data_IF_774131508494
#
_entry.id   IF_774131508494
#
_cell.length_a   1.000
_cell.length_b   1.000
_cell.length_c   1.000
_cell.angle_alpha   90.00
_cell.angle_beta   90.00
_cell.angle_gamma   90.00
#
_symmetry.space_group_name_H-M   'P 1'
#
loop_
_entity.id
_entity.type
_entity.pdbx_description
1 polymer ?
#
# COMPACT_ATOMS: atom_id res chain seq x y z
N UNK A 1 -4.51 12.21 -10.24
CA UNK A 1 -4.61 11.56 -8.79
C UNK A 1 -5.74 12.74 -8.18
N UNK A 2 -6.21 12.42 -7.66
CA UNK A 2 -7.47 13.30 -7.16
C UNK A 2 -6.98 13.67 -5.84
N UNK A 3 -7.10 15.03 -5.49
CA UNK A 3 -6.85 15.14 -3.96
C UNK A 3 -7.69 14.28 -3.06
N UNK A 4 -7.04 13.36 -1.91
CA UNK A 4 -8.19 13.05 -1.05
C UNK A 4 -8.47 13.85 0.13
N UNK A 5 -9.99 13.75 0.55
CA UNK A 5 -10.49 14.23 1.98
C UNK A 5 -9.80 13.62 3.02
N UNK A 6 -10.04 14.38 4.48
CA UNK A 6 -9.35 13.44 5.70
C UNK A 6 -10.44 12.45 5.68
N UNK A 7 -11.72 12.18 5.48
CA UNK A 7 -12.92 10.72 5.85
C UNK A 7 -12.36 9.76 4.19
N UNK A 8 -11.49 10.26 3.40
CA UNK A 8 -11.31 9.38 2.02
C UNK A 8 -10.06 8.53 2.75
N UNK A 9 -8.73 9.45 3.17
CA UNK A 9 -7.82 8.78 4.07
C UNK A 9 -8.41 8.06 4.99
N UNK A 10 -9.10 8.11 5.91
CA UNK A 10 -9.46 7.40 7.13
C UNK A 10 -9.68 6.32 6.59
N UNK A 11 -10.80 5.95 5.63
CA UNK A 11 -11.49 5.05 5.39
C UNK A 11 -10.28 4.08 4.66
N UNK A 12 -9.52 4.40 3.57
CA UNK A 12 -8.26 3.76 3.34
C UNK A 12 -7.04 3.34 4.53
N UNK A 13 -7.40 4.01 5.83
CA UNK A 13 -6.28 3.91 6.55
C UNK A 13 -7.24 2.59 7.27
N UNK A 14 -8.73 2.45 7.50
CA UNK A 14 -9.32 1.20 8.01
C UNK A 14 -8.73 0.11 7.30
N UNK A 15 -9.22 0.29 6.02
CA UNK A 15 -8.98 -0.75 5.26
C UNK A 15 -7.25 -1.72 4.88
N UNK A 16 -6.48 -0.41 5.20
CA UNK A 16 -5.10 -0.99 5.24
C UNK A 16 -4.67 -1.87 6.67
N UNK A 17 -5.01 -1.43 7.81
CA UNK A 17 -5.24 -2.15 8.76
C UNK A 17 -5.62 -3.59 8.83
N UNK A 18 -6.84 -3.66 8.79
CA UNK A 18 -8.35 -5.00 8.45
C UNK A 18 -8.06 -5.63 7.09
N UNK A 19 -7.60 -5.12 6.04
CA UNK A 19 -7.41 -5.97 4.79
C UNK A 19 -9.38 -5.76 4.24
N UNK A 20 -10.58 -5.46 5.05
CA UNK A 20 -11.58 -5.39 4.91
C UNK A 20 -12.32 -4.78 5.72
N UNK A 21 -13.25 -4.09 5.19
CA UNK A 21 -14.43 -3.55 6.31
C UNK A 21 -16.02 -3.64 5.75
N UNK A 22 -17.08 -3.71 6.60
CA UNK A 22 -18.20 -3.50 6.34
C UNK A 22 -18.62 -2.11 5.99
N UNK A 23 -19.44 -1.46 4.93
CA UNK A 23 -19.74 -0.39 5.07
C UNK A 23 -20.47 0.15 6.63
N UNK A 24 -20.76 -0.52 7.71
CA UNK A 24 -21.96 -0.21 8.74
C UNK A 24 -20.41 -0.20 9.34
N UNK A 25 -19.01 -0.68 9.34
CA UNK A 25 -17.98 -0.29 9.86
C UNK A 25 -17.65 0.83 9.89
N UNK A 26 -17.82 1.96 8.43
CA UNK A 26 -17.64 2.97 8.06
C UNK A 26 -18.45 3.56 8.96
N UNK A 27 -19.58 3.44 8.56
CA UNK A 27 -20.39 4.39 9.45
C UNK A 27 -20.42 4.56 10.73
N UNK A 28 -20.13 3.55 11.52
CA UNK A 28 -19.94 3.65 12.81
C UNK A 28 -17.91 4.65 13.06
N UNK A 29 -17.19 3.91 12.45
CA UNK A 29 -15.79 4.88 12.76
C UNK A 29 -16.17 6.24 12.10
N UNK A 30 -16.89 6.55 11.40
CA UNK A 30 -16.51 7.98 10.92
C UNK A 30 -17.67 8.96 11.50
N UNK A 31 -18.86 8.26 12.47
CA UNK A 31 -19.78 8.71 12.79
C UNK A 31 -21.06 9.35 11.77
N UNK A 32 -21.00 8.63 10.72
CA UNK A 32 -21.47 9.47 9.49
C UNK A 32 -22.97 8.42 9.34
N UNK A 33 -23.79 9.24 8.36
CA UNK A 33 -24.87 8.65 7.72
C UNK A 33 -24.26 7.52 6.59
N UNK A 34 -25.62 5.96 6.46
CA UNK A 34 -24.98 5.62 5.87
C UNK A 34 -25.05 5.99 4.21
N UNK A 35 -26.07 7.19 3.85
CA UNK A 35 -25.43 7.46 2.50
C UNK A 35 -24.33 8.19 2.11
N UNK A 36 -23.83 8.99 3.36
CA UNK A 36 -22.43 9.87 3.16
C UNK A 36 -21.12 8.40 3.24
N UNK A 37 -21.52 7.57 3.79
CA UNK A 37 -20.26 5.88 3.96
C UNK A 37 -20.30 5.78 2.29
N UNK A 38 -21.53 5.78 1.93
CA UNK A 38 -21.88 5.09 0.57
C UNK A 38 -21.17 5.84 -0.52
N UNK A 39 -21.51 7.47 -0.26
CA UNK A 39 -20.84 8.02 -1.98
C UNK A 39 -19.46 8.28 -1.71
N UNK A 40 -18.53 8.46 -0.15
CA UNK A 40 -16.96 8.02 -0.07
C UNK A 40 -16.82 6.72 -0.73
N UNK A 41 -17.24 4.91 -0.41
CA UNK A 41 -16.99 3.93 -1.09
C UNK A 41 -16.94 4.03 -2.22
N UNK A 42 -18.46 4.77 -2.83
CA UNK A 42 -18.54 4.67 -4.41
C UNK A 42 -17.43 5.59 -4.91
N UNK A 43 -16.49 6.89 -4.56
CA UNK A 43 -15.86 7.79 -4.94
C UNK A 43 -14.61 7.26 -4.73
N UNK A 44 -14.12 6.50 -3.77
CA UNK A 44 -12.93 5.76 -3.77
C UNK A 44 -13.09 4.43 -4.63
N UNK A 45 -14.09 3.86 -5.50
CA UNK A 45 -14.62 2.77 -5.81
C UNK A 45 -14.08 3.11 -7.38
N UNK A 46 -14.59 4.08 -7.67
CA UNK A 46 -14.56 5.13 -9.06
C UNK A 46 -12.58 5.38 -9.37
N UNK A 47 -12.34 6.19 -8.19
CA UNK A 47 -10.71 6.12 -7.91
C UNK A 47 -10.05 5.07 -8.46
N UNK A 48 -10.53 3.97 -8.06
CA UNK A 48 -9.97 2.07 -8.29
C UNK A 48 -9.39 1.94 -7.40
N UNK A 49 -8.92 3.15 -5.93
CA UNK A 49 -8.77 2.72 -4.31
C UNK A 49 -9.22 1.40 -3.95
N UNK A 50 -10.56 0.89 -4.16
CA UNK A 50 -11.18 0.45 -3.50
C UNK A 50 -12.14 -0.52 -4.28
N UNK A 51 -12.36 -2.16 -4.21
CA UNK A 51 -13.23 -2.71 -4.61
C UNK A 51 -14.51 -2.42 -3.97
N UNK A 52 -15.87 -2.52 -4.31
CA UNK A 52 -17.08 -2.46 -3.14
C UNK A 52 -18.05 -3.43 -3.85
N UNK A 53 -18.01 -4.90 -2.81
CA UNK A 53 -18.71 -6.00 -3.25
C UNK A 53 -19.70 -6.33 -1.85
N UNK A 54 -20.74 -6.47 -2.69
CA UNK A 54 -22.34 -7.48 -2.08
C UNK A 54 -21.85 -8.86 -1.55
N UNK A 55 -22.12 -8.86 -0.40
CA UNK A 55 -21.96 -10.56 0.42
C UNK A 55 -23.29 -10.74 1.18
N UNK A 56 -23.35 -11.96 1.31
CA UNK A 56 -24.77 -12.48 1.72
C UNK A 56 -24.04 -12.77 3.05
N UNK A 57 -24.69 -12.69 4.41
CA UNK A 57 -24.34 -12.87 5.74
C UNK A 57 -25.25 -13.91 5.95
N UNK A 58 -24.82 -15.04 7.25
CA UNK A 58 -25.16 -15.83 7.38
C UNK A 58 -26.78 -15.94 7.93
N UNK A 59 -27.26 -14.89 8.08
CA UNK A 59 -28.76 -14.60 8.48
C UNK A 59 -29.81 -13.75 7.36
N UNK A 60 -29.10 -14.30 5.95
CA UNK A 60 -29.51 -14.04 4.76
C UNK A 60 -29.42 -12.64 4.40
N UNK A 61 -29.12 -11.35 4.87
CA UNK A 61 -28.88 -9.95 5.11
C UNK A 61 -28.09 -9.85 3.81
N UNK A 62 -27.76 -9.23 3.28
CA UNK A 62 -26.76 -8.19 2.10
C UNK A 62 -25.46 -7.23 2.64
N UNK A 63 -24.73 -7.28 2.75
CA UNK A 63 -23.80 -6.21 3.31
C UNK A 63 -22.86 -5.81 2.13
N UNK A 64 -22.56 -4.33 2.24
CA UNK A 64 -21.63 -4.15 0.93
C UNK A 64 -20.08 -4.26 1.94
N UNK A 65 -19.42 -4.62 1.30
CA UNK A 65 -17.95 -5.32 1.91
C UNK A 65 -17.16 -4.30 1.12
N UNK A 66 -15.82 -3.27 1.51
CA UNK A 66 -14.68 -2.73 0.97
C UNK A 66 -13.70 -3.40 1.33
N UNK A 67 -12.66 -3.41 0.25
CA UNK A 67 -11.89 -3.61 -0.35
C UNK A 67 -10.50 -2.95 -1.07
N UNK A 68 -9.43 -2.74 -0.32
CA UNK A 68 -8.60 -2.11 -0.95
C UNK A 68 -7.96 -2.83 -2.19
N UNK A 69 -7.71 -1.88 -3.09
CA UNK A 69 -7.17 -2.60 -4.33
C UNK A 69 -5.92 -2.15 -4.42
N UNK A 70 -4.88 -3.51 -4.51
CA UNK A 70 -3.17 -3.12 -5.11
C UNK A 70 -3.00 -2.02 -6.20
N UNK A 71 -2.98 -0.45 -5.92
CA UNK A 71 -2.25 0.08 -7.14
C UNK A 71 -1.03 -0.52 -7.61
N UNK A 72 -0.67 -1.00 -8.41
CA UNK A 72 0.59 -1.32 -9.01
C UNK A 72 0.90 0.00 -10.20
N UNK A 73 1.58 0.91 -9.80
CA UNK A 73 2.17 1.98 -10.53
C UNK A 73 3.34 1.41 -11.68
N UNK A 74 2.74 1.15 -13.05
CA UNK A 74 4.24 0.85 -14.03
C UNK A 74 4.91 2.17 -14.50
N UNK A 75 5.59 2.30 -13.96
CA UNK A 75 6.63 3.94 -14.32
C UNK A 75 7.88 3.11 -15.26
N UNK A 76 7.73 3.62 -16.49
CA UNK A 76 9.35 3.77 -17.41
C UNK A 76 10.21 4.70 -16.78
N UNK A 77 11.43 3.67 -16.18
CA UNK A 77 12.39 4.68 -15.49
C UNK A 77 13.51 4.32 -17.01
N UNK A 78 13.97 5.54 -17.23
CA UNK A 78 14.56 6.15 -18.24
C UNK A 78 16.25 5.26 -17.76
N UNK A 79 17.19 4.54 -18.49
CA UNK A 79 18.19 4.03 -18.28
C UNK A 79 19.42 5.05 -17.27
N UNK A 80 19.38 6.08 -17.92
CA UNK A 80 19.85 7.51 -17.32
C UNK A 80 20.10 7.78 -15.61
N UNK A 81 18.62 7.47 -14.92
CA UNK A 81 18.09 7.41 -13.81
C UNK A 81 18.56 6.20 -12.98
N UNK A 82 18.62 4.61 -13.81
CA UNK A 82 18.68 4.21 -13.47
C UNK A 82 20.64 3.66 -12.78
N UNK A 83 21.48 4.45 -13.54
CA UNK A 83 22.69 4.45 -13.74
C UNK A 83 22.86 5.15 -12.47
N UNK A 84 22.37 6.73 -11.86
CA UNK A 84 22.67 7.48 -10.84
C UNK A 84 21.69 6.72 -9.51
N UNK A 85 20.82 5.85 -9.80
CA UNK A 85 20.25 5.62 -8.40
C UNK A 85 21.14 4.00 -7.94
N UNK A 86 22.08 3.58 -9.01
CA UNK A 86 23.06 2.73 -8.77
C UNK A 86 24.73 2.92 -8.41
N UNK A 87 24.93 4.43 -8.63
CA UNK A 87 25.92 5.15 -7.81
C UNK A 87 25.78 5.64 -6.52
N UNK A 88 24.61 5.43 -5.72
CA UNK A 88 24.12 6.03 -4.51
C UNK A 88 24.54 5.10 -3.38
N UNK A 89 24.75 3.95 -3.53
CA UNK A 89 25.38 2.55 -2.94
C UNK A 89 26.96 2.66 -2.60
N UNK A 90 27.74 3.50 -3.28
CA UNK A 90 28.99 3.18 -3.51
C UNK A 90 30.30 4.02 -2.83
N UNK A 91 29.25 4.77 -1.34
CA UNK A 91 30.00 5.81 -0.58
C UNK A 91 30.28 5.49 0.86
N UNK A 92 30.56 4.19 0.76
CA UNK A 92 30.76 3.70 2.31
C UNK A 92 32.15 2.80 2.64
N UNK A 93 33.08 3.62 2.52
CA UNK A 93 34.91 2.79 2.77
C UNK A 93 34.53 2.24 3.71
N UNK A 94 34.46 0.78 3.38
CA UNK A 94 34.80 -0.26 4.25
C UNK A 94 36.23 -0.86 3.42
N UNK A 95 37.25 -0.34 3.58
CA UNK A 95 38.65 -1.31 2.96
C UNK A 95 38.48 -2.82 2.87
N UNK A 96 38.87 -3.76 1.96
CA UNK A 96 38.70 -4.83 1.92
C UNK A 96 39.91 -5.47 3.17
N UNK A 97 39.69 -5.99 4.40
CA UNK A 97 40.40 -7.09 4.92
C UNK A 97 41.48 -7.48 3.87
N UNK A 98 42.46 -7.17 3.37
CA UNK A 98 43.29 -8.32 3.02
C UNK A 98 43.58 -10.13 3.90
N UNK A 99 42.71 -10.63 3.99
CA UNK A 99 43.59 -11.82 4.15
C UNK A 99 44.13 -12.80 3.27
N UNK A 100 45.84 -12.44 3.09
CA UNK A 100 46.50 -13.31 2.25
C UNK A 100 47.59 -14.15 3.13
N UNK A 101 47.12 -15.44 3.06
CA UNK A 101 47.93 -16.22 3.77
C UNK A 101 49.44 -16.20 2.91
N UNK A 102 50.61 -15.56 3.24
CA UNK A 102 52.29 -16.50 2.73
C UNK A 102 52.82 -17.64 3.59
N UNK A 103 52.94 -18.56 3.24
CA UNK A 103 53.38 -19.54 3.92
C UNK A 103 55.00 -19.22 4.09
N UNK A 104 55.49 -20.44 5.14
CA UNK A 104 56.81 -21.34 5.21
C UNK A 104 57.89 -21.38 4.44
N UNK A 105 58.78 -20.91 5.02
CA UNK A 105 60.30 -21.51 4.89
C UNK A 105 60.98 -20.97 5.56
N UNK A 106 61.76 -21.31 7.17
CA UNK A 106 62.52 -22.39 6.86
C UNK A 106 64.21 -22.18 7.42
N UNK A 107 64.72 -22.92 7.85
CA UNK A 107 65.98 -22.51 8.44
C UNK A 107 66.06 -22.82 10.44
#
# INVERSE_FOLDING_TARGET
MPDLTVEEVAVLAILKQRGEAKLADIERALNMPHSSAWRLAYRLKEWGYVAVEKVRTAGGKVSLVLRPRRIVIEIEIPDELLEQLQLGEGSGSTKPLTTSEAGSRGG
#
